data_IF_069205858664
#
_entry.id   IF_069205858664
#
_cell.length_a   1.000
_cell.length_b   1.000
_cell.length_c   1.000
_cell.angle_alpha   90.00
_cell.angle_beta   90.00
_cell.angle_gamma   90.00
#
_symmetry.space_group_name_H-M   'P 1'
#
loop_
_entity.id
_entity.type
_entity.pdbx_description
1 polymer ?
#
# COMPACT_ATOMS: atom_id res chain seq x y z
N UNK A 1 -13.88 -2.26 10.88
CA UNK A 1 -14.90 -3.39 11.62
C UNK A 1 -15.96 -3.68 10.14
N UNK A 2 -17.15 -2.88 10.11
CA UNK A 2 -17.89 -4.04 9.13
C UNK A 2 -17.12 -3.61 7.61
N UNK A 3 -15.80 -3.12 7.39
CA UNK A 3 -15.50 -3.25 5.86
C UNK A 3 -14.48 -4.75 6.18
N UNK A 4 -13.87 -4.56 7.63
CA UNK A 4 -13.21 -6.19 7.33
C UNK A 4 -14.20 -7.06 7.53
N UNK A 5 -15.10 -6.96 8.07
CA UNK A 5 -16.18 -7.89 8.15
C UNK A 5 -16.69 -8.67 6.58
N UNK A 6 -16.94 -7.71 5.67
CA UNK A 6 -17.49 -7.47 4.66
C UNK A 6 -16.42 -8.26 3.57
N UNK A 7 -15.16 -7.63 3.59
CA UNK A 7 -13.98 -8.27 2.98
C UNK A 7 -13.24 -9.92 3.19
N UNK A 8 -13.79 -10.25 4.94
CA UNK A 8 -13.20 -11.48 4.66
C UNK A 8 -14.78 -12.71 4.15
N UNK A 9 -15.66 -12.17 4.59
CA UNK A 9 -17.05 -12.74 3.90
C UNK A 9 -16.82 -13.22 2.40
N UNK A 10 -16.29 -12.51 2.06
CA UNK A 10 -17.06 -12.04 -0.11
C UNK A 10 -15.11 -13.11 -0.44
N UNK A 11 -13.83 -12.63 0.15
CA UNK A 11 -12.67 -13.03 0.23
C UNK A 11 -13.07 -14.62 0.35
N UNK A 12 -13.42 -14.98 1.64
CA UNK A 12 -14.05 -16.40 1.95
C UNK A 12 -14.58 -16.97 1.11
N UNK A 13 -15.36 -16.51 0.58
CA UNK A 13 -16.17 -17.22 -1.01
C UNK A 13 -15.44 -17.07 -2.21
N UNK A 14 -14.24 -16.83 -2.48
CA UNK A 14 -13.66 -16.47 -3.55
C UNK A 14 -12.83 -18.08 -3.47
N UNK A 15 -11.91 -17.68 -2.48
CA UNK A 15 -10.82 -19.17 -1.80
C UNK A 15 -10.93 -19.50 -0.45
N UNK A 16 -11.73 -20.68 -0.45
CA UNK A 16 -12.17 -20.80 1.11
C UNK A 16 -11.19 -21.46 2.22
N UNK A 17 -9.73 -22.17 1.52
CA UNK A 17 -8.45 -22.57 1.64
C UNK A 17 -7.71 -21.30 2.49
N UNK A 18 -8.09 -19.83 2.02
CA UNK A 18 -7.03 -19.47 2.47
C UNK A 18 -7.20 -18.75 3.96
N UNK A 19 -5.97 -18.43 4.36
CA UNK A 19 -6.53 -17.38 5.84
C UNK A 19 -5.95 -16.04 6.01
N UNK A 20 -6.68 -15.32 6.43
CA UNK A 20 -6.38 -14.07 6.61
C UNK A 20 -5.45 -13.38 7.61
N UNK A 21 -4.66 -12.50 7.17
CA UNK A 21 -3.65 -11.45 8.03
C UNK A 21 -4.71 -10.27 7.69
N UNK A 22 -5.44 -9.64 9.07
CA UNK A 22 -5.80 -8.33 9.36
C UNK A 22 -5.15 -7.60 10.14
N UNK A 23 -5.72 -5.92 9.71
CA UNK A 23 -5.16 -5.00 10.95
C UNK A 23 -6.24 -5.37 12.40
N UNK A 24 -7.25 -5.51 12.33
CA UNK A 24 -8.29 -5.67 13.31
C UNK A 24 -7.91 -6.92 14.46
N UNK A 25 -7.54 -8.13 14.20
CA UNK A 25 -7.09 -9.01 14.45
C UNK A 25 -8.64 -9.91 14.66
N UNK A 26 -9.18 -9.48 14.04
CA UNK A 26 -10.63 -10.24 14.21
C UNK A 26 -10.79 -11.79 13.66
N UNK A 27 -9.82 -12.18 13.20
CA UNK A 27 -9.71 -13.54 12.67
C UNK A 27 -9.12 -14.77 13.45
N UNK A 28 -9.20 -15.28 13.91
CA UNK A 28 -7.90 -16.57 14.11
C UNK A 28 -6.71 -16.94 13.47
N UNK A 29 -5.54 -16.46 13.65
CA UNK A 29 -4.61 -16.66 12.90
C UNK A 29 -4.19 -18.37 12.62
N UNK A 30 -4.48 -18.78 11.54
CA UNK A 30 -4.05 -20.24 11.21
C UNK A 30 -2.86 -20.25 9.89
N UNK A 31 -2.14 -20.85 10.37
CA UNK A 31 -0.79 -20.81 8.55
C UNK A 31 -1.26 -21.74 8.01
N UNK A 32 -0.97 -21.09 6.33
CA UNK A 32 -1.77 -21.28 5.55
C UNK A 32 -1.15 -21.10 4.63
N UNK A 33 -0.39 -21.63 3.17
CA UNK A 33 0.17 -21.61 1.90
C UNK A 33 -0.37 -20.56 1.37
N UNK A 34 -1.66 -20.05 1.59
CA UNK A 34 -2.63 -19.69 0.94
C UNK A 34 -3.25 -18.08 2.00
N UNK A 35 -2.80 -16.78 1.74
CA UNK A 35 -3.03 -15.92 2.53
C UNK A 35 -3.24 -14.96 2.21
N UNK A 36 -4.73 -14.37 2.89
CA UNK A 36 -5.51 -13.08 2.58
C UNK A 36 -4.70 -11.67 3.44
N UNK A 37 -4.25 -10.69 3.10
CA UNK A 37 -3.39 -9.67 3.80
C UNK A 37 -4.41 -8.69 3.39
N UNK A 38 -4.99 -7.86 4.32
CA UNK A 38 -6.21 -6.74 4.13
C UNK A 38 -5.69 -5.82 5.08
N UNK A 39 -5.87 -4.62 4.72
CA UNK A 39 -6.32 -3.32 5.99
C UNK A 39 -7.64 -2.86 5.11
N UNK A 40 -8.51 -2.78 5.75
CA UNK A 40 -10.05 -2.67 5.61
C UNK A 40 -10.12 -0.75 5.47
N UNK A 41 -9.25 -0.36 5.89
CA UNK A 41 -9.11 1.26 6.06
C UNK A 41 -7.62 1.95 6.54
N UNK A 42 -7.39 1.65 5.49
CA UNK A 42 -5.92 2.66 5.42
C UNK A 42 -5.70 4.05 5.34
N UNK A 43 -5.41 4.89 6.33
CA UNK A 43 -5.26 6.09 6.69
C UNK A 43 -6.42 6.30 7.39
N UNK A 44 -6.89 5.97 8.34
CA UNK A 44 -7.76 5.77 9.42
C UNK A 44 -7.81 7.10 9.93
N UNK A 45 -6.65 7.73 10.11
CA UNK A 45 -6.99 8.79 10.99
C UNK A 45 -7.45 10.21 9.55
N UNK A 46 -7.28 9.85 8.42
CA UNK A 46 -7.54 11.08 7.35
C UNK A 46 -9.12 10.34 7.62
N UNK A 47 -9.53 9.94 7.36
CA UNK A 47 -11.33 9.25 7.33
C UNK A 47 -12.03 10.13 8.21
N UNK A 48 -11.41 10.04 9.36
CA UNK A 48 -12.08 10.63 10.96
C UNK A 48 -11.79 11.91 11.16
N UNK A 49 -10.72 12.68 9.97
CA UNK A 49 -10.85 13.97 9.92
C UNK A 49 -11.31 14.16 8.56
N UNK A 50 -12.12 13.67 7.99
CA UNK A 50 -12.75 13.89 6.70
C UNK A 50 -11.57 14.66 5.64
N UNK A 51 -10.62 13.74 5.64
CA UNK A 51 -9.62 13.95 4.57
C UNK A 51 -9.38 12.89 4.04
N UNK A 52 -9.54 13.41 2.51
CA UNK A 52 -10.05 12.58 1.14
C UNK A 52 -8.79 11.79 0.45
N UNK A 53 -8.15 11.16 1.25
CA UNK A 53 -6.77 10.41 1.39
C UNK A 53 -6.74 8.90 2.48
N UNK A 54 -7.32 7.96 1.62
CA UNK A 54 -7.73 6.95 2.48
C UNK A 54 -7.98 5.77 1.47
N UNK A 55 -7.66 4.38 1.95
CA UNK A 55 -8.00 3.10 0.70
C UNK A 55 -7.80 1.91 1.71
N UNK A 56 -8.75 1.35 0.86
CA UNK A 56 -9.04 -0.46 0.86
C UNK A 56 -7.46 -1.14 1.00
N UNK A 57 -7.10 -1.92 0.94
CA UNK A 57 -5.76 -2.82 0.48
C UNK A 57 -5.97 -4.10 0.69
N UNK A 58 -5.70 -4.71 -0.09
CA UNK A 58 -5.72 -6.47 -0.56
C UNK A 58 -4.96 -7.09 -1.47
N UNK A 59 -3.90 -7.84 -0.23
CA UNK A 59 -2.86 -8.29 -0.65
C UNK A 59 -3.23 -9.97 -1.22
N UNK A 60 -2.70 -10.58 -1.59
CA UNK A 60 -2.88 -12.04 -1.90
C UNK A 60 -1.17 -12.88 -1.85
N UNK A 61 -1.26 -13.75 -0.70
CA UNK A 61 0.30 -14.28 -0.85
C UNK A 61 0.13 -15.93 -0.92
N UNK A 62 0.87 -16.30 -1.78
CA UNK A 62 1.15 -18.02 -1.88
C UNK A 62 2.07 -18.31 -1.96
N UNK A 63 2.22 -19.34 -0.78
CA UNK A 63 3.65 -20.22 -0.68
C UNK A 63 4.67 -19.41 0.12
N UNK A 64 4.48 -18.06 0.37
CA UNK A 64 5.07 -16.51 0.95
C UNK A 64 5.34 -15.50 0.05
N UNK A 65 4.87 -15.98 -1.71
CA UNK A 65 4.99 -15.00 -2.42
C UNK A 65 3.83 -14.21 -2.46
N UNK A 66 4.27 -12.99 -2.99
CA UNK A 66 2.96 -11.66 -3.01
C UNK A 66 2.13 -11.95 -4.51
N UNK A 67 1.56 -12.51 -4.69
CA UNK A 67 1.13 -12.77 -6.02
C UNK A 67 -0.18 -11.93 -6.71
N UNK A 68 -0.98 -11.45 -5.93
CA UNK A 68 -1.99 -10.15 -6.38
C UNK A 68 -1.91 -9.34 -5.28
N UNK A 69 -2.54 -7.81 -5.29
CA UNK A 69 -2.61 -6.64 -4.88
C UNK A 69 -3.62 -6.07 -5.20
N UNK A 70 -4.80 -5.35 -4.57
CA UNK A 70 -6.06 -4.15 -5.13
C UNK A 70 -5.67 -3.30 -4.28
N UNK A 71 -5.89 -2.24 -4.19
CA UNK A 71 -5.99 -0.56 -3.60
C UNK A 71 -6.72 -0.01 -4.39
N UNK A 72 -7.72 0.41 -3.95
CA UNK A 72 -9.14 1.08 -3.57
C UNK A 72 -8.69 2.32 -3.00
N UNK A 73 -9.08 3.51 -3.65
CA UNK A 73 -8.92 4.31 -3.11
C UNK A 73 -10.21 5.06 -3.24
N UNK A 74 -11.14 5.03 -1.88
CA UNK A 74 -12.19 5.24 -1.88
C UNK A 74 -12.95 6.06 -2.42
N UNK A 75 -12.34 7.71 -1.85
CA UNK A 75 -13.06 8.81 -2.32
C UNK A 75 -12.89 9.46 -3.93
N UNK A 76 -11.85 8.98 -4.60
CA UNK A 76 -11.76 9.50 -5.83
C UNK A 76 -12.24 8.18 -6.76
N UNK A 77 -12.88 6.68 -6.10
CA UNK A 77 -12.75 5.49 -7.05
C UNK A 77 -12.20 5.32 -8.14
N UNK A 78 -10.78 5.05 -7.58
CA UNK A 78 -9.43 4.58 -8.39
C UNK A 78 -9.25 3.15 -7.95
N UNK A 79 -9.51 2.44 -8.85
CA UNK A 79 -9.05 0.94 -8.06
C UNK A 79 -8.09 0.34 -8.95
N UNK A 80 -6.74 0.67 -8.27
CA UNK A 80 -5.18 0.01 -8.58
C UNK A 80 -5.55 -1.50 -8.23
N UNK A 81 -4.70 -2.42 -9.02
CA UNK A 81 -4.74 -3.59 -9.57
C UNK A 81 -3.15 -4.16 -10.32
N UNK A 82 -2.89 -5.66 -9.35
CA UNK A 82 -1.65 -6.50 -10.24
C UNK A 82 -1.54 -7.46 -9.76
N UNK A 83 -1.37 -8.49 -10.80
CA UNK A 83 -0.95 -9.88 -10.06
C UNK A 83 0.31 -10.41 -11.07
N UNK A 84 0.73 -11.24 -10.70
CA UNK A 84 2.41 -12.15 -10.75
C UNK A 84 2.22 -12.25 -12.36
N UNK A 85 2.87 -11.45 -13.10
CA UNK A 85 3.58 -11.51 -14.29
C UNK A 85 2.10 -11.20 -15.38
N UNK A 86 1.30 -9.85 -14.64
CA UNK A 86 0.25 -9.13 -15.13
C UNK A 86 0.49 -8.00 -15.51
N UNK A 87 0.92 -7.59 -15.32
CA UNK A 87 1.29 -6.02 -15.45
C UNK A 87 0.53 -5.36 -14.13
N UNK A 88 0.51 -4.08 -14.06
CA UNK A 88 -0.63 -3.29 -12.91
C UNK A 88 -1.32 -2.19 -13.67
N UNK A 89 -2.55 -2.17 -13.07
CA UNK A 89 -3.31 -1.58 -13.47
C UNK A 89 -3.96 -0.66 -12.77
N UNK A 90 -4.72 0.63 -13.27
CA UNK A 90 -5.68 1.67 -12.32
C UNK A 90 -7.11 1.70 -13.05
N UNK A 91 -8.46 1.57 -12.91
CA UNK A 91 -9.55 1.48 -13.77
C UNK A 91 -9.49 1.10 -15.21
N UNK A 92 -8.90 -0.38 -15.36
CA UNK A 92 -8.68 -0.68 -16.65
C UNK A 92 -7.60 -0.67 -17.14
N UNK A 93 -6.90 0.70 -17.55
CA UNK A 93 -5.95 1.05 -17.69
C UNK A 93 -4.16 0.62 -17.18
N UNK A 94 -3.30 -0.02 -17.81
CA UNK A 94 -2.17 -0.20 -17.62
C UNK A 94 -1.81 1.11 -17.34
N UNK A 95 -0.70 0.74 -15.73
CA UNK A 95 -0.11 1.71 -15.27
C UNK A 95 1.67 1.50 -15.27
N UNK A 96 2.30 2.24 -15.17
CA UNK A 96 4.29 2.26 -15.12
C UNK A 96 4.50 3.05 -14.11
N UNK A 97 5.57 2.90 -13.47
CA UNK A 97 6.18 3.86 -12.21
C UNK A 97 6.68 4.40 -13.03
N UNK A 98 7.33 5.89 -12.98
CA UNK A 98 8.09 6.88 -13.58
C UNK A 98 9.06 6.89 -14.25
N UNK A 99 9.23 7.31 -15.05
CA UNK A 99 10.47 7.42 -15.93
C UNK A 99 11.88 8.74 -15.51
N UNK A 100 11.47 8.84 -14.61
CA UNK A 100 12.22 10.09 -14.18
C UNK A 100 14.16 9.74 -13.50
N UNK A 101 14.56 10.05 -14.12
CA UNK A 101 15.93 9.42 -14.02
C UNK A 101 16.72 10.41 -13.13
N UNK A 102 16.28 11.19 -12.74
CA UNK A 102 16.97 12.31 -11.38
C UNK A 102 16.18 12.66 -10.63
N UNK A 103 17.11 12.35 -9.11
CA UNK A 103 16.44 12.54 -7.64
C UNK A 103 16.04 14.33 -7.74
N UNK A 104 16.64 15.23 -8.50
CA UNK A 104 16.19 16.60 -8.63
C UNK A 104 14.54 16.83 -8.92
N UNK A 105 14.35 15.32 -10.14
CA UNK A 105 12.78 15.55 -10.78
C UNK A 105 11.76 14.76 -10.01
N UNK A 106 12.08 14.37 -8.61
CA UNK A 106 11.14 13.07 -8.04
C UNK A 106 10.82 14.13 -6.80
N UNK A 107 9.41 13.19 -7.04
CA UNK A 107 8.25 13.56 -5.95
C UNK A 107 8.32 11.92 -4.80
N UNK A 108 8.98 12.53 -4.02
CA UNK A 108 8.85 11.77 -2.67
C UNK A 108 7.40 11.63 -2.03
N UNK A 109 6.93 10.34 -1.73
CA UNK A 109 5.92 10.39 -0.75
C UNK A 109 6.25 9.52 0.85
N UNK A 110 6.01 9.75 1.92
CA UNK A 110 6.52 9.73 2.98
C UNK A 110 5.51 9.59 4.26
N UNK A 111 5.99 8.30 5.20
CA UNK A 111 5.08 8.84 6.40
C UNK A 111 5.96 9.44 7.44
N UNK A 112 5.50 9.39 8.64
CA UNK A 112 5.96 10.08 9.87
C UNK A 112 6.09 8.90 11.03
N UNK A 113 6.88 8.60 11.69
CA UNK A 113 7.00 7.57 12.49
C UNK A 113 5.91 8.62 13.72
N UNK A 114 4.93 7.87 13.92
CA UNK A 114 3.84 8.23 15.32
C UNK A 114 3.79 7.19 16.25
N UNK A 115 4.21 5.73 16.04
CA UNK A 115 4.20 4.81 17.68
C UNK A 115 5.73 4.38 18.19
N UNK A 116 6.57 4.44 16.72
CA UNK A 116 7.88 3.63 17.17
C UNK A 116 9.25 4.67 16.87
N UNK A 117 9.56 5.70 17.86
CA UNK A 117 10.85 7.13 17.36
C UNK A 117 12.07 6.27 18.22
N UNK A 118 12.42 4.98 17.92
CA UNK A 118 13.54 4.22 18.27
C UNK A 118 14.62 5.03 17.43
N UNK A 119 13.90 4.63 15.88
CA UNK A 119 14.77 5.55 14.44
C UNK A 119 14.82 6.60 14.07
N UNK A 120 13.97 7.52 14.67
CA UNK A 120 13.33 8.79 14.67
C UNK A 120 14.79 9.92 13.78
N UNK A 121 15.93 9.67 14.62
CA UNK A 121 17.34 10.26 13.57
C UNK A 121 17.59 9.84 12.86
N UNK A 122 17.42 8.47 12.31
CA UNK A 122 17.64 8.07 11.23
C UNK A 122 17.03 8.38 10.19
N UNK A 123 15.76 8.34 10.58
CA UNK A 123 14.76 8.76 9.56
C UNK A 123 14.31 10.06 9.06
N UNK A 124 14.70 11.22 10.25
CA UNK A 124 15.16 12.66 9.79
C UNK A 124 16.30 12.96 8.90
N UNK A 125 17.17 12.23 8.92
CA UNK A 125 18.34 12.51 8.17
C UNK A 125 18.05 11.68 6.89
N UNK A 126 17.17 10.54 6.60
CA UNK A 126 16.95 10.22 5.20
C UNK A 126 16.03 11.08 4.72
N UNK A 127 14.87 11.55 5.66
CA UNK A 127 13.84 12.72 5.24
C UNK A 127 14.76 14.20 4.65
N UNK A 128 15.36 14.45 5.23
CA UNK A 128 16.83 16.12 5.15
C UNK A 128 17.20 16.02 3.39
N UNK A 129 18.09 14.15 3.46
CA UNK A 129 18.53 14.68 2.37
C UNK A 129 17.71 14.42 1.06
N UNK A 130 16.57 13.76 1.37
CA UNK A 130 15.24 13.46 0.32
C UNK A 130 15.36 15.26 0.08
N UNK A 131 14.55 15.76 0.87
CA UNK A 131 14.01 17.21 0.78
C UNK A 131 15.07 18.08 0.14
N UNK A 132 16.44 17.23 0.45
CA UNK A 132 17.68 18.65 -0.10
C UNK A 132 17.78 18.28 -1.49
N UNK A 133 17.73 16.98 -1.82
CA UNK A 133 18.21 16.20 -3.52
C UNK A 133 17.10 16.25 -3.81
N UNK A 134 16.12 16.17 -3.82
CA UNK A 134 13.79 15.75 -4.25
C UNK A 134 13.51 16.89 -4.83
N UNK A 135 12.35 16.74 -5.83
CA UNK A 135 11.64 17.71 -6.29
C UNK A 135 10.68 18.56 -5.24
N UNK A 136 10.39 17.83 -4.36
CA UNK A 136 8.91 17.96 -3.13
C UNK A 136 9.03 16.47 -2.34
N UNK A 137 8.81 16.92 -1.42
CA UNK A 137 7.83 15.63 -0.35
C UNK A 137 6.69 15.74 0.09
N UNK A 138 5.85 14.87 0.00
CA UNK A 138 4.63 14.39 0.12
C UNK A 138 4.37 13.67 1.32
N UNK A 139 3.25 13.54 2.08
CA UNK A 139 2.92 12.87 3.12
C UNK A 139 1.14 12.78 3.46
N UNK A 140 0.96 12.08 2.66
CA UNK A 140 -0.64 12.05 2.71
C UNK A 140 -1.29 10.98 3.93
N UNK A 141 -0.50 10.13 4.26
CA UNK A 141 -1.18 9.39 5.33
C UNK A 141 -1.69 8.08 5.27
N UNK A 142 -1.63 7.31 3.96
CA UNK A 142 -2.26 5.87 3.28
C UNK A 142 -0.68 5.76 2.75
N UNK A 143 -0.34 4.36 3.56
CA UNK A 143 1.07 4.35 2.86
C UNK A 143 0.46 2.96 1.67
N UNK A 144 -0.62 2.15 1.30
CA UNK A 144 -1.22 1.62 0.46
C UNK A 144 -1.60 2.49 -0.82
N UNK A 145 -1.75 3.57 -0.53
CA UNK A 145 -2.30 4.78 -1.82
C UNK A 145 -0.94 4.98 -2.06
N UNK A 146 -0.15 5.82 -1.08
CA UNK A 146 1.01 6.21 -1.57
C UNK A 146 2.36 5.17 -2.45
N UNK A 147 1.87 3.85 -2.22
CA UNK A 147 2.17 2.98 -3.22
C UNK A 147 1.93 3.07 -4.64
N UNK A 148 0.52 2.69 -4.44
CA UNK A 148 -0.18 2.53 -5.49
C UNK A 148 -0.16 3.69 -6.50
N UNK A 149 0.40 4.95 -6.19
CA UNK A 149 0.89 6.32 -6.58
C UNK A 149 2.07 6.01 -7.07
N UNK A 150 2.73 5.47 -6.71
CA UNK A 150 4.41 4.92 -7.04
C UNK A 150 4.08 4.37 -8.52
N UNK A 151 3.59 3.46 -8.07
CA UNK A 151 2.97 2.32 -9.12
C UNK A 151 2.49 3.23 -10.46
N UNK A 152 1.64 4.17 -10.48
CA UNK A 152 0.95 5.14 -10.98
C UNK A 152 2.03 5.76 -11.68
N UNK A 153 3.33 6.37 -11.34
CA UNK A 153 3.47 7.36 -11.37
C UNK A 153 3.84 8.65 -11.06
N UNK A 154 2.90 8.88 -10.30
CA UNK A 154 2.35 10.34 -9.68
C UNK A 154 3.59 10.42 -8.35
N UNK A 155 3.91 9.75 -8.11
CA UNK A 155 5.30 9.40 -7.29
C UNK A 155 6.12 8.94 -7.94
N UNK A 156 7.27 9.08 -7.36
CA UNK A 156 8.52 8.36 -7.62
C UNK A 156 8.94 7.24 -6.90
N UNK A 157 9.33 8.02 -5.72
CA UNK A 157 9.78 7.11 -4.55
C UNK A 157 8.74 7.16 -3.50
N UNK A 158 8.62 6.02 -2.60
CA UNK A 158 7.66 5.99 -1.07
C UNK A 158 8.85 5.44 -0.17
N UNK A 159 9.28 6.30 1.11
CA UNK A 159 9.46 5.75 2.21
C UNK A 159 8.73 5.76 3.54
N UNK A 160 8.91 4.47 4.44
CA UNK A 160 8.90 4.71 5.57
C UNK A 160 8.93 3.57 6.40
N UNK A 161 9.22 4.17 7.55
CA UNK A 161 9.25 2.53 8.28
C UNK A 161 8.50 2.48 9.66
N UNK A 162 8.14 0.77 9.96
CA UNK A 162 7.25 0.89 11.02
C UNK A 162 6.22 0.14 9.89
N UNK A 163 6.15 0.14 8.98
CA UNK A 163 4.77 -0.06 8.35
C UNK A 163 4.70 -2.09 8.69
N UNK A 164 3.46 -2.50 8.87
CA UNK A 164 3.14 -3.79 8.82
C UNK A 164 2.71 -4.58 7.18
N UNK A 165 2.64 -5.99 7.76
CA UNK A 165 2.10 -6.19 6.43
C UNK A 165 0.85 -5.91 5.68
N UNK A 166 -0.19 -5.83 6.21
CA UNK A 166 -1.41 -5.17 5.29
C UNK A 166 -1.17 -4.03 4.76
N UNK A 167 -0.63 -2.88 5.20
CA UNK A 167 0.06 -1.86 4.58
C UNK A 167 0.77 -1.51 3.34
N UNK A 168 1.56 -2.53 3.34
CA UNK A 168 2.40 -3.03 1.95
C UNK A 168 1.80 -3.86 0.83
N UNK A 169 1.69 -4.83 1.44
CA UNK A 169 1.33 -6.03 0.84
C UNK A 169 0.74 -6.20 -0.49
N UNK A 170 -0.45 -5.06 -1.22
CA UNK A 170 -1.01 -4.87 -2.12
C UNK A 170 -0.01 -4.16 -3.28
N UNK A 171 0.54 -2.72 -2.04
CA UNK A 171 1.59 -1.76 -2.91
C UNK A 171 2.61 -2.21 -3.14
N UNK A 172 2.89 -3.40 -3.23
CA UNK A 172 4.76 -3.89 -3.34
C UNK A 172 4.46 -4.87 -4.55
N UNK A 173 3.13 -5.27 -4.89
CA UNK A 173 2.51 -6.22 -5.90
C UNK A 173 2.25 -5.34 -7.07
N UNK A 174 1.61 -4.05 -6.87
CA UNK A 174 1.67 -3.17 -7.72
C UNK A 174 2.86 -2.32 -8.05
N UNK A 175 3.95 -1.82 -7.32
CA UNK A 175 4.88 -1.21 -7.82
C UNK A 175 6.15 -2.68 -8.83
N UNK A 176 5.80 -3.86 -8.41
CA UNK A 176 6.66 -4.43 -9.22
C UNK A 176 6.30 -4.98 -10.57
N UNK A 177 5.01 -4.91 -10.37
CA UNK A 177 4.12 -5.08 -11.76
C UNK A 177 4.27 -3.90 -12.47
N UNK A 178 4.10 -2.72 -11.90
CA UNK A 178 4.35 -1.49 -13.27
C UNK A 178 6.09 -1.21 -13.32
N UNK A 179 6.94 -2.30 -13.21
CA UNK A 179 8.59 -1.97 -13.11
C UNK A 179 9.22 -1.41 -12.54
N UNK A 180 8.59 -1.39 -10.92
CA UNK A 180 9.76 -0.65 -9.77
C UNK A 180 10.42 -1.78 -9.13
#
# INVERSE_FOLDING_TARGET
KTAEEMLVERLSAILPEATFITEEETVVQRTSNLQWIIDPLDGTTNFLYNIPQYSISVGLQIDGDLVAGIVHHVPADELFSAWKGGGAWCNGHPIHVSNRGEMRQALVSTGFPYHNFSRADQWFSVLRELMREGRGVRRFGSAALDLAWVAAGRFDIFFEYGLNAWDVAAGAVLVREAGG
#
